data_IF_973178349731
#
_entry.id   IF_973178349731
#
_cell.length_a   1.000
_cell.length_b   1.000
_cell.length_c   1.000
_cell.angle_alpha   90.00
_cell.angle_beta   90.00
_cell.angle_gamma   90.00
#
_symmetry.space_group_name_H-M   'P 1'
#
loop_
_entity.id
_entity.type
_entity.pdbx_description
1 polymer ?
#
# COMPACT_ATOMS: atom_id res chain seq x y z
N UNK A 1 -8.62 9.55 -14.59
CA UNK A 1 -7.29 10.58 -15.15
C UNK A 1 -5.95 9.46 -15.23
N UNK A 2 -5.48 9.36 -14.19
CA UNK A 2 -4.03 8.93 -14.55
C UNK A 2 -3.80 7.62 -14.27
N UNK A 3 -5.01 6.76 -13.84
CA UNK A 3 -4.94 4.85 -14.45
C UNK A 3 -5.01 5.55 -15.98
N UNK A 4 -5.76 5.78 -16.57
CA UNK A 4 -6.08 5.81 -17.56
C UNK A 4 -4.65 6.03 -18.84
N UNK A 5 -4.09 7.31 -18.13
CA UNK A 5 -2.65 7.59 -18.45
C UNK A 5 -1.49 6.37 -18.43
N UNK A 6 -1.41 5.70 -17.44
CA UNK A 6 -0.79 4.77 -17.26
C UNK A 6 -1.23 3.46 -18.43
N UNK A 7 -2.62 3.40 -18.39
CA UNK A 7 -2.88 2.00 -19.40
C UNK A 7 -2.38 2.49 -20.94
N UNK A 8 -2.10 3.72 -21.25
CA UNK A 8 -1.70 4.26 -22.23
C UNK A 8 0.18 4.07 -22.22
N UNK A 9 0.95 4.34 -21.49
CA UNK A 9 2.21 4.19 -21.54
C UNK A 9 2.43 4.20 -20.16
N UNK A 10 2.84 2.81 -19.26
CA UNK A 10 3.59 2.51 -18.05
C UNK A 10 4.58 3.17 -17.63
N UNK A 11 5.39 3.92 -18.14
CA UNK A 11 6.11 4.92 -17.78
C UNK A 11 5.51 6.26 -17.05
N UNK A 12 3.95 6.54 -16.88
CA UNK A 12 3.23 7.39 -16.95
C UNK A 12 3.10 6.79 -15.03
N UNK A 13 3.34 5.75 -14.19
CA UNK A 13 2.90 5.42 -13.16
C UNK A 13 3.45 7.20 -12.23
N UNK A 14 2.54 6.97 -11.15
CA UNK A 14 2.70 7.79 -10.32
C UNK A 14 3.60 7.02 -8.54
N UNK A 15 3.38 8.36 -8.26
CA UNK A 15 3.83 7.87 -6.46
C UNK A 15 3.95 8.87 -5.71
N UNK A 16 3.60 8.34 -4.14
CA UNK A 16 3.24 8.96 -3.01
C UNK A 16 4.09 9.49 -2.17
N UNK A 17 4.70 10.74 -1.16
CA UNK A 17 5.49 10.49 0.24
C UNK A 17 4.29 10.51 1.13
N UNK A 18 4.63 9.58 1.96
CA UNK A 18 4.79 9.58 3.36
C UNK A 18 4.64 11.21 3.97
N UNK A 19 3.14 11.30 4.91
CA UNK A 19 2.96 12.47 5.43
C UNK A 19 2.58 11.99 7.13
N UNK A 20 3.02 12.56 8.12
CA UNK A 20 2.62 12.30 9.33
C UNK A 20 2.43 13.59 9.95
N UNK A 21 2.77 14.72 9.83
CA UNK A 21 2.36 15.92 9.94
C UNK A 21 1.77 17.19 8.68
N UNK A 22 0.69 17.92 9.51
CA UNK A 22 0.51 18.81 7.97
C UNK A 22 1.54 19.95 7.74
N UNK A 23 2.20 20.43 8.57
CA UNK A 23 3.42 21.23 8.25
C UNK A 23 3.89 20.59 7.16
N UNK A 24 4.80 19.16 7.53
CA UNK A 24 5.74 18.26 6.52
C UNK A 24 4.56 18.28 5.28
N UNK A 25 4.03 18.10 5.25
CA UNK A 25 2.96 17.66 3.69
C UNK A 25 2.70 19.46 3.17
N UNK A 26 2.40 20.12 3.90
CA UNK A 26 2.82 21.12 2.99
C UNK A 26 3.92 21.63 2.55
N UNK A 27 5.24 21.68 3.81
CA UNK A 27 6.22 21.36 2.27
C UNK A 27 6.80 20.94 1.79
N UNK A 28 6.17 19.71 1.55
CA UNK A 28 6.25 18.72 0.90
C UNK A 28 5.38 19.24 -0.74
N UNK A 29 4.73 19.49 -0.82
CA UNK A 29 4.01 20.40 -1.62
C UNK A 29 4.07 21.60 -2.62
N UNK A 30 4.87 22.40 -1.42
CA UNK A 30 5.21 23.55 -1.69
C UNK A 30 6.72 23.34 -2.51
N UNK A 31 7.77 22.72 -1.91
CA UNK A 31 8.95 22.05 -2.75
C UNK A 31 8.76 21.12 -4.61
N UNK A 32 7.51 20.32 -4.49
CA UNK A 32 7.33 19.65 -5.16
C UNK A 32 6.98 20.95 -6.47
N UNK A 33 5.47 21.60 -6.13
CA UNK A 33 5.29 23.02 -6.89
C UNK A 33 6.60 23.53 -7.79
N UNK A 34 7.47 23.49 -6.62
CA UNK A 34 8.65 24.46 -6.92
C UNK A 34 10.04 24.24 -8.02
N UNK A 35 9.86 22.89 -7.79
CA UNK A 35 10.96 21.94 -8.29
C UNK A 35 10.07 21.37 -9.46
N UNK A 36 8.91 21.17 -9.81
CA UNK A 36 8.54 20.02 -10.69
C UNK A 36 7.83 21.10 -11.31
N UNK A 37 6.85 22.50 -11.03
CA UNK A 37 6.19 23.33 -11.81
C UNK A 37 5.25 22.92 -11.66
N UNK A 38 4.64 22.16 -10.78
CA UNK A 38 3.45 21.84 -10.22
C UNK A 38 2.84 20.65 -9.95
N UNK A 39 1.45 20.82 -9.17
CA UNK A 39 1.53 19.19 -8.46
C UNK A 39 0.58 18.42 -9.03
N UNK A 40 0.38 17.98 -10.46
CA UNK A 40 -0.28 17.43 -11.17
C UNK A 40 0.64 16.36 -10.69
N UNK A 41 -0.49 14.65 -10.89
CA UNK A 41 0.06 13.88 -10.41
C UNK A 41 0.38 13.60 -9.42
N UNK A 42 0.08 14.53 -7.83
CA UNK A 42 1.11 14.29 -7.05
C UNK A 42 -0.05 13.61 -5.64
N UNK A 43 0.20 13.22 -4.99
CA UNK A 43 -0.34 12.24 -4.13
C UNK A 43 0.20 12.65 -2.79
N UNK A 44 -0.42 12.22 -1.56
CA UNK A 44 0.10 11.92 -0.05
C UNK A 44 -0.53 10.71 0.53
N UNK A 45 0.39 10.13 1.03
CA UNK A 45 -0.16 8.42 1.56
C UNK A 45 0.14 8.52 3.54
N UNK A 46 -0.92 8.26 3.98
CA UNK A 46 -1.10 8.05 5.38
C UNK A 46 -1.05 6.82 5.72
N UNK A 47 0.50 6.91 5.99
CA UNK A 47 0.39 4.94 6.47
C UNK A 47 0.35 4.60 7.87
N UNK A 48 -0.19 3.98 8.28
CA UNK A 48 -0.94 3.50 9.65
C UNK A 48 0.42 3.52 10.63
N UNK A 49 1.33 2.46 9.88
CA UNK A 49 2.76 2.39 10.74
C UNK A 49 3.34 4.18 11.12
N UNK A 50 3.23 5.47 10.20
CA UNK A 50 3.39 6.26 10.50
C UNK A 50 2.44 7.11 11.96
N UNK A 51 1.05 6.98 11.33
CA UNK A 51 0.39 7.08 12.56
C UNK A 51 0.50 6.19 13.88
N UNK A 52 0.78 4.85 14.26
CA UNK A 52 1.02 4.60 15.32
C UNK A 52 1.92 5.03 15.89
N UNK A 53 3.46 5.35 14.89
CA UNK A 53 4.75 5.31 15.85
C UNK A 53 4.70 7.21 16.35
N UNK A 54 3.76 7.98 15.50
CA UNK A 54 4.17 9.56 15.82
C UNK A 54 2.96 10.40 16.43
N UNK A 55 1.43 9.12 16.00
CA UNK A 55 0.25 10.27 16.34
C UNK A 55 -0.66 9.76 17.42
N UNK A 56 -0.04 8.60 17.91
CA UNK A 56 -0.73 8.18 19.07
C UNK A 56 -0.84 8.66 20.13
N UNK A 57 -2.19 8.84 20.54
CA UNK A 57 -2.27 9.44 22.27
C UNK A 57 -1.29 8.52 22.99
N UNK A 58 -1.34 7.28 22.98
CA UNK A 58 -0.76 6.63 24.15
C UNK A 58 1.12 6.32 23.79
N UNK A 59 1.44 7.51 22.90
CA UNK A 59 2.53 7.84 22.68
C UNK A 59 3.35 6.27 21.31
N UNK A 60 4.65 6.65 21.03
CA UNK A 60 4.91 5.83 19.94
C UNK A 60 4.54 4.07 19.98
N UNK A 61 3.80 3.36 18.97
CA UNK A 61 3.39 2.18 18.72
C UNK A 61 4.31 1.25 18.11
N UNK A 62 3.88 0.45 18.05
CA UNK A 62 4.55 -0.43 16.95
C UNK A 62 3.07 -0.83 15.57
N UNK A 63 3.53 -1.23 14.70
CA UNK A 63 2.59 -0.90 13.68
C UNK A 63 1.63 -2.28 13.77
N UNK A 64 0.65 -2.44 14.53
CA UNK A 64 -0.32 -3.19 15.00
C UNK A 64 -2.09 -2.73 15.61
N UNK A 65 -1.94 -1.98 14.47
CA UNK A 65 -3.43 -0.93 14.77
C UNK A 65 -4.35 -1.00 16.00
N UNK A 66 -2.93 -0.51 17.20
CA UNK A 66 -3.40 -0.02 18.40
C UNK A 66 -3.45 1.34 18.97
N UNK A 67 -3.14 2.12 17.44
CA UNK A 67 -3.79 3.80 17.80
C UNK A 67 -5.06 3.52 18.06
N UNK A 68 -5.48 5.19 18.40
CA UNK A 68 -7.40 5.61 18.22
C UNK A 68 -7.65 5.75 16.63
N UNK A 69 -8.96 4.91 16.94
CA UNK A 69 -9.43 5.06 15.11
C UNK A 69 -9.30 6.43 14.59
N UNK A 70 -9.51 7.07 15.74
CA UNK A 70 -9.36 8.83 15.14
C UNK A 70 -8.01 10.06 14.35
N UNK A 71 -7.67 8.83 15.00
CA UNK A 71 -6.27 9.10 14.60
C UNK A 71 -5.77 9.50 13.33
N UNK A 72 -6.29 8.91 12.31
CA UNK A 72 -6.12 8.85 10.90
C UNK A 72 -7.04 9.93 10.34
N UNK A 73 -8.36 9.88 10.66
CA UNK A 73 -8.93 10.88 10.38
C UNK A 73 -8.55 12.62 10.75
N UNK A 74 -8.18 12.67 12.23
CA UNK A 74 -7.90 14.12 12.58
C UNK A 74 -6.85 14.54 11.60
N UNK A 75 -5.85 13.18 11.52
CA UNK A 75 -4.13 13.72 10.31
C UNK A 75 -4.82 14.66 9.06
N UNK A 76 -5.74 13.45 8.62
CA UNK A 76 -6.28 13.81 7.19
C UNK A 76 -6.86 15.52 7.25
N UNK A 77 -7.76 16.31 8.28
CA UNK A 77 -8.18 17.21 8.31
C UNK A 77 -7.14 17.95 8.33
N UNK A 78 -5.83 17.37 9.25
CA UNK A 78 -4.62 18.91 9.72
C UNK A 78 -4.16 18.84 8.32
N UNK A 79 -3.58 17.89 7.30
CA UNK A 79 -2.90 18.09 6.63
C UNK A 79 -3.84 18.80 5.68
N UNK A 80 -5.29 18.42 5.19
CA UNK A 80 -5.67 19.55 4.47
C UNK A 80 -5.92 20.55 4.73
N UNK A 81 -6.45 21.10 5.77
CA UNK A 81 -6.01 22.14 6.56
C UNK A 81 -4.69 23.25 5.89
N UNK A 82 -3.46 22.49 6.38
CA UNK A 82 -2.46 23.26 6.11
C UNK A 82 -1.77 23.25 4.33
N UNK A 83 -2.41 21.90 3.39
CA UNK A 83 -2.36 22.95 2.18
C UNK A 83 -3.17 23.54 1.75
N UNK A 84 -4.42 23.82 2.12
CA UNK A 84 -5.35 24.80 2.21
C UNK A 84 -4.58 25.93 2.01
N UNK A 85 -3.78 26.34 3.58
CA UNK A 85 -3.14 27.64 4.11
C UNK A 85 -2.40 28.21 3.37
N UNK A 86 -1.31 26.86 2.83
CA UNK A 86 -0.04 27.19 1.70
C UNK A 86 -0.93 28.03 0.39
N UNK A 87 -2.45 27.47 -0.16
CA UNK A 87 -2.62 28.25 -1.24
C UNK A 87 -3.00 29.73 -1.27
N UNK A 88 -4.22 29.73 0.13
CA UNK A 88 -4.54 31.29 0.56
C UNK A 88 -3.57 31.80 0.90
N UNK A 89 -1.99 31.44 1.42
CA UNK A 89 -0.80 32.39 1.27
C UNK A 89 0.03 32.91 -0.04
N UNK A 90 -0.34 31.76 -0.55
CA UNK A 90 0.51 32.15 -2.10
C UNK A 90 -0.70 32.91 -2.91
N UNK A 91 -1.88 33.11 -3.03
CA UNK A 91 -2.85 33.48 -3.82
C UNK A 91 -2.86 35.17 -3.12
N UNK A 92 -2.61 35.00 -1.47
CA UNK A 92 -2.38 36.54 -0.83
C UNK A 92 -1.30 37.56 -1.21
N UNK A 93 -0.31 36.87 -1.52
CA UNK A 93 0.88 37.17 -1.86
C UNK A 93 1.11 37.70 -3.25
N UNK A 94 0.50 37.04 -4.30
CA UNK A 94 -0.10 37.58 -5.48
C UNK A 94 -0.73 38.57 -5.98
N UNK A 95 -1.79 38.87 -5.08
CA UNK A 95 -2.53 39.69 -5.28
C UNK A 95 -2.08 41.23 -4.26
N UNK A 96 -1.34 41.09 -3.30
CA UNK A 96 -0.58 41.69 -2.56
C UNK A 96 0.97 42.53 -3.60
N UNK A 97 1.32 41.93 -4.54
CA UNK A 97 2.53 42.10 -5.25
C UNK A 97 1.54 42.89 -6.35
N UNK A 98 0.41 42.16 -6.56
CA UNK A 98 -0.74 42.74 -7.94
C UNK A 98 -1.13 44.69 -7.33
N UNK A 99 -1.30 44.52 -6.41
CA UNK A 99 -2.02 45.85 -5.75
C UNK A 99 -0.71 47.02 -5.63
N UNK A 100 0.52 46.41 -5.29
CA UNK A 100 1.87 47.41 -5.49
C UNK A 100 2.17 47.55 -6.92
N UNK A 101 2.19 46.62 -7.68
CA UNK A 101 2.21 46.83 -9.08
C UNK A 101 1.50 47.44 -9.75
N UNK A 102 0.29 47.82 -9.28
CA UNK A 102 -1.09 48.86 -9.62
C UNK A 102 -0.67 49.82 -9.02
N UNK A 103 -0.64 50.45 -8.20
CA UNK A 103 0.37 51.27 -7.61
C UNK A 103 1.01 52.33 -8.20
N UNK A 104 2.34 51.33 -8.36
CA UNK A 104 3.63 51.91 -8.97
C UNK A 104 3.22 52.20 -10.35
N UNK A 105 1.90 52.31 -11.19
CA UNK A 105 1.52 52.17 -12.73
C UNK A 105 2.15 51.36 -13.78
N UNK A 106 2.89 50.31 -13.08
CA UNK A 106 4.04 49.28 -13.94
C UNK A 106 2.33 48.10 -14.20
N UNK A 107 1.65 48.20 -15.14
CA UNK A 107 0.81 47.50 -15.87
C UNK A 107 1.02 46.33 -16.60
N UNK A 108 1.86 46.05 -17.17
CA UNK A 108 2.72 45.10 -17.78
C UNK A 108 2.64 43.72 -16.49
N UNK A 109 3.52 43.95 -15.32
CA UNK A 109 3.88 43.76 -14.22
C UNK A 109 2.45 43.37 -13.47
N UNK A 110 1.41 43.87 -13.11
CA UNK A 110 0.36 43.96 -12.88
C UNK A 110 -0.47 42.99 -13.33
N UNK A 111 -0.71 42.66 -15.18
CA UNK A 111 -1.19 41.95 -15.63
C UNK A 111 -0.89 40.16 -15.33
N UNK A 112 0.69 40.38 -15.35
CA UNK A 112 1.64 38.89 -15.44
C UNK A 112 1.11 38.39 -13.42
N UNK A 113 1.00 38.85 -12.78
CA UNK A 113 0.55 38.66 -11.23
C UNK A 113 -0.90 38.44 -11.47
N UNK A 114 -1.62 39.01 -12.18
CA UNK A 114 -3.23 38.37 -12.15
C UNK A 114 -3.34 36.92 -13.14
N UNK A 115 -2.05 37.09 -13.84
CA UNK A 115 -2.63 35.68 -14.94
C UNK A 115 -1.77 34.59 -14.04
N UNK A 116 -1.20 34.81 -13.70
CA UNK A 116 -0.57 33.61 -12.33
C UNK A 116 -1.59 33.65 -11.40
N UNK A 117 -2.04 34.58 -10.63
CA UNK A 117 -3.10 34.18 -9.28
C UNK A 117 -4.60 33.38 -10.04
N UNK A 118 -5.21 33.99 -11.59
CA UNK A 118 -6.02 33.29 -12.17
C UNK A 118 -5.51 31.58 -12.79
N UNK A 119 -4.79 31.23 -13.08
CA UNK A 119 -3.77 30.18 -13.27
C UNK A 119 -3.60 29.61 -12.17
N UNK A 120 -3.47 29.65 -10.76
CA UNK A 120 -2.95 29.28 -9.44
C UNK A 120 -3.49 27.40 -9.70
N UNK A 121 -2.00 27.23 -9.42
CA UNK A 121 -2.32 25.75 -9.07
C UNK A 121 -2.55 24.85 -7.80
N UNK A 122 -3.88 24.82 -7.02
CA UNK A 122 -3.86 24.23 -5.48
C UNK A 122 -2.24 23.34 -4.89
N UNK A 123 -2.29 23.45 -4.08
CA UNK A 123 -1.23 22.53 -3.15
C UNK A 123 -2.24 21.22 -2.46
N UNK A 124 -3.53 21.40 -2.87
CA UNK A 124 -4.22 20.46 -2.60
C UNK A 124 -4.30 19.00 -3.59
N UNK A 125 -3.83 17.99 -2.88
CA UNK A 125 -3.32 16.72 -3.76
C UNK A 125 -4.56 15.60 -3.09
N UNK A 126 -4.69 14.45 -4.09
CA UNK A 126 -5.30 13.51 -3.22
C UNK A 126 -4.66 12.89 -2.39
N UNK A 127 -5.21 12.52 -1.13
CA UNK A 127 -4.99 12.19 0.36
C UNK A 127 -5.06 10.44 -0.08
N UNK A 128 -4.10 9.25 0.15
CA UNK A 128 -4.65 8.07 0.38
C UNK A 128 -4.25 7.87 1.48
N UNK A 129 -5.69 7.16 2.52
CA UNK A 129 -5.32 6.80 3.71
C UNK A 129 -5.60 5.04 4.02
N UNK A 130 -4.36 5.25 5.30
CA UNK A 130 -4.32 3.30 5.80
C UNK A 130 -5.31 3.29 6.18
N UNK A 131 -6.74 2.32 6.27
CA UNK A 131 -7.54 2.31 6.89
C UNK A 131 -7.31 0.63 8.34
N UNK A 132 -5.88 -0.01 7.96
CA UNK A 132 -5.69 -1.34 8.69
C UNK A 132 -6.24 -1.89 8.13
N UNK A 133 -6.77 -2.95 9.24
CA UNK A 133 -7.62 -4.08 8.94
C UNK A 133 -9.39 -3.72 8.99
N UNK A 134 -9.64 -2.34 9.08
CA UNK A 134 -10.86 -1.44 9.43
C UNK A 134 -10.96 -1.37 10.53
N UNK A 135 -10.47 -1.92 11.89
CA UNK A 135 -10.96 -1.91 12.90
C UNK A 135 -11.95 -2.27 13.31
N UNK A 136 -12.01 -3.57 12.79
CA UNK A 136 -12.72 -4.13 13.65
C UNK A 136 -13.76 -5.19 12.58
N UNK A 137 -15.30 -5.31 12.78
CA UNK A 137 -15.89 -5.74 11.60
C UNK A 137 -16.51 -4.49 10.31
N UNK A 138 -17.24 -5.45 9.62
CA UNK A 138 -18.09 -4.41 8.37
C UNK A 138 -18.34 -3.37 8.71
N UNK A 139 -18.95 -3.32 9.67
CA UNK A 139 -19.65 -1.94 10.78
C UNK A 139 -18.87 -1.24 10.68
N UNK A 140 -18.03 -1.92 11.82
CA UNK A 140 -16.96 -0.88 12.18
C UNK A 140 -16.05 0.08 10.98
N UNK A 141 -16.02 -0.78 9.81
CA UNK A 141 -15.12 -0.22 9.06
C UNK A 141 -15.68 0.85 8.11
N UNK A 142 -17.10 0.63 7.91
CA UNK A 142 -18.30 1.39 7.18
C UNK A 142 -17.88 2.82 8.25
N UNK A 143 -17.96 2.75 9.17
CA UNK A 143 -18.09 4.08 10.25
C UNK A 143 -16.92 5.00 10.29
N UNK A 144 -15.79 4.13 10.16
CA UNK A 144 -13.92 5.01 10.06
C UNK A 144 -14.42 5.36 8.32
N UNK A 145 -14.00 4.49 7.84
CA UNK A 145 -14.29 4.94 5.95
C UNK A 145 -14.81 6.46 6.05
N UNK A 146 -16.29 6.51 6.74
CA UNK A 146 -17.20 7.81 6.58
C UNK A 146 -16.18 8.84 7.06
N UNK A 147 -16.24 8.70 8.38
CA UNK A 147 -15.25 9.55 9.05
C UNK A 147 -14.30 10.32 8.01
N UNK A 148 -13.09 9.17 7.64
CA UNK A 148 -12.05 9.29 6.74
C UNK A 148 -12.30 10.13 5.45
N UNK A 149 -13.16 9.79 4.29
CA UNK A 149 -13.58 10.43 3.28
C UNK A 149 -14.38 12.29 3.70
N UNK A 150 -15.28 11.83 5.01
CA UNK A 150 -15.57 13.39 5.54
C UNK A 150 -14.20 14.10 5.90
N UNK A 151 -13.15 14.31 6.37
CA UNK A 151 -12.13 14.87 6.33
C UNK A 151 -11.05 15.01 5.04
N UNK A 152 -11.51 14.43 4.16
CA UNK A 152 -11.03 14.37 3.13
C UNK A 152 -9.99 13.41 2.07
N UNK A 153 -10.14 12.37 2.54
CA UNK A 153 -9.89 10.73 1.82
C UNK A 153 -10.38 10.66 0.37
N UNK A 154 -9.22 10.41 -0.42
CA UNK A 154 -9.82 10.15 -1.67
C UNK A 154 -9.90 8.90 -2.33
N UNK A 155 -8.84 8.30 -1.31
CA UNK A 155 -8.83 6.67 -1.72
C UNK A 155 -8.22 6.09 -0.35
N UNK A 156 -8.85 4.81 0.46
CA UNK A 156 -8.98 4.09 1.42
C UNK A 156 -8.25 2.99 1.00
N UNK A 157 -6.80 2.55 1.97
CA UNK A 157 -6.33 1.59 1.60
C UNK A 157 -6.73 0.20 2.85
N UNK A 158 -7.04 -0.56 2.87
CA UNK A 158 -7.02 -2.25 3.49
C UNK A 158 -6.57 -3.20 3.07
N UNK A 159 -6.63 -3.80 4.15
CA UNK A 159 -5.68 -5.83 4.21
C UNK A 159 -6.47 -5.94 4.70
N UNK A 160 -6.22 -7.39 4.66
CA UNK A 160 -7.57 -8.92 5.23
C UNK A 160 -6.87 -9.38 6.29
N UNK A 161 -6.07 -8.76 6.96
CA UNK A 161 -5.59 -8.83 7.98
C UNK A 161 -7.25 -9.08 9.34
N UNK A 162 -6.69 -10.01 10.73
CA UNK A 162 -7.52 -9.90 11.69
C UNK A 162 -7.53 -8.49 11.82
N UNK A 163 -8.38 -7.82 12.32
CA UNK A 163 -8.08 -6.20 13.02
C UNK A 163 -7.42 -6.21 14.36
N UNK A 164 -7.90 -6.90 15.25
CA UNK A 164 -7.21 -7.14 16.54
C UNK A 164 -5.91 -8.07 17.23
N UNK A 165 -5.73 -8.51 15.52
CA UNK A 165 -4.03 -9.56 15.66
C UNK A 165 -3.10 -9.06 14.26
N UNK A 166 -3.53 -7.80 13.98
CA UNK A 166 -2.75 -7.03 12.95
C UNK A 166 -1.38 -6.78 13.35
N UNK A 167 -0.42 -7.24 11.97
CA UNK A 167 0.95 -7.36 12.65
C UNK A 167 1.50 -6.21 11.02
N UNK A 168 2.69 -5.74 11.79
CA UNK A 168 3.46 -5.54 10.16
C UNK A 168 3.44 -5.88 8.98
N UNK A 169 3.04 -5.97 7.28
CA UNK A 169 3.54 -6.66 6.82
C UNK A 169 4.57 -7.47 6.94
N UNK A 170 5.60 -7.34 6.93
CA UNK A 170 7.08 -7.75 7.15
C UNK A 170 7.37 -8.38 8.33
N UNK A 171 6.75 -8.59 9.14
CA UNK A 171 6.24 -9.79 10.47
C UNK A 171 5.92 -11.25 9.99
N UNK A 172 6.70 -12.05 10.73
CA UNK A 172 5.60 -13.18 10.63
C UNK A 172 4.53 -13.29 12.13
N UNK A 173 4.10 -14.01 11.75
CA UNK A 173 2.45 -14.68 12.58
C UNK A 173 1.37 -13.77 12.39
N UNK A 174 1.20 -13.20 10.85
CA UNK A 174 0.18 -12.88 10.13
C UNK A 174 -0.93 -13.55 10.55
N UNK A 175 -2.45 -13.45 10.70
CA UNK A 175 -3.75 -14.13 10.66
C UNK A 175 -4.89 -13.25 9.45
N UNK A 176 -5.13 -14.30 8.83
CA UNK A 176 -5.85 -13.22 7.77
C UNK A 176 -7.48 -13.99 8.17
N UNK A 177 -8.23 -12.95 7.89
CA UNK A 177 -9.83 -12.99 7.75
C UNK A 177 -10.17 -13.67 6.31
N UNK A 178 -10.72 -14.73 6.54
CA UNK A 178 -11.97 -15.14 5.48
C UNK A 178 -12.37 -13.91 4.42
N UNK A 179 -13.03 -14.74 2.91
CA UNK A 179 -13.01 -13.73 2.23
C UNK A 179 -14.90 -13.12 1.97
N UNK A 180 -15.31 -14.11 2.96
CA UNK A 180 -16.95 -12.67 3.02
C UNK A 180 -16.66 -11.75 4.17
N UNK A 181 -15.80 -12.38 4.98
CA UNK A 181 -15.32 -11.00 5.96
C UNK A 181 -14.55 -9.86 5.50
N UNK A 182 -13.31 -10.14 4.39
CA UNK A 182 -12.92 -9.15 3.88
C UNK A 182 -13.96 -8.21 2.91
N UNK A 183 -14.54 -8.97 1.70
CA UNK A 183 -15.80 -8.50 0.91
C UNK A 183 -16.60 -7.79 1.60
N UNK A 184 -17.12 -8.24 2.99
CA UNK A 184 -17.82 -7.33 3.16
C UNK A 184 -17.50 -5.61 4.03
N UNK A 185 -16.36 -5.47 4.20
CA UNK A 185 -15.22 -4.56 4.65
C UNK A 185 -15.05 -4.07 3.49
N UNK A 186 -14.65 -4.17 2.30
CA UNK A 186 -14.35 -3.53 0.81
C UNK A 186 -15.69 -3.44 0.31
N UNK A 187 -17.06 -3.51 0.79
CA UNK A 187 -18.49 -3.01 0.16
C UNK A 187 -18.97 -2.46 0.94
N UNK A 188 -17.93 -2.12 2.54
CA UNK A 188 -18.93 -1.10 3.35
C UNK A 188 -18.35 0.25 2.76
N UNK A 189 -16.67 0.08 2.79
CA UNK A 189 -15.88 1.76 1.91
C UNK A 189 -16.59 1.94 0.88
N UNK A 190 -17.31 1.12 0.41
CA UNK A 190 -17.63 1.44 -1.25
C UNK A 190 -19.14 1.75 -1.00
N UNK A 191 -20.00 1.54 -0.05
CA UNK A 191 -20.98 2.18 0.25
C UNK A 191 -20.60 3.57 0.88
N UNK A 192 -19.50 3.42 1.76
CA UNK A 192 -19.27 5.40 2.46
C UNK A 192 -18.94 6.08 1.29
N UNK A 193 -18.05 5.64 0.62
CA UNK A 193 -18.10 6.38 -1.03
C UNK A 193 -19.47 6.94 -1.71
N UNK A 194 -19.93 6.25 -1.57
CA UNK A 194 -21.40 6.78 -2.52
C UNK A 194 -22.40 7.19 -1.87
N UNK A 195 -22.39 6.96 -0.36
CA UNK A 195 -23.09 7.63 0.75
C UNK A 195 -23.09 9.22 0.61
N UNK A 196 -21.46 9.54 0.38
CA UNK A 196 -20.53 10.81 0.85
C UNK A 196 -20.88 11.08 -0.47
N UNK A 197 -21.50 11.28 -1.98
CA UNK A 197 -21.57 12.08 -3.35
C UNK A 197 -20.16 11.42 -3.68
N UNK A 198 -19.20 10.55 -3.30
CA UNK A 198 -18.09 10.51 -4.17
C UNK A 198 -17.95 9.30 -4.94
N UNK A 199 -18.56 8.80 -5.82
CA UNK A 199 -18.42 7.62 -6.43
C UNK A 199 -17.54 7.54 -6.94
N UNK A 200 -16.29 8.13 -7.13
CA UNK A 200 -14.88 8.14 -8.01
C UNK A 200 -13.77 7.97 -7.02
N UNK A 201 -14.05 7.53 -5.83
CA UNK A 201 -13.60 7.33 -4.34
C UNK A 201 -12.84 6.05 -4.48
N UNK A 202 -11.69 5.63 -4.26
CA UNK A 202 -10.43 4.82 -4.65
C UNK A 202 -10.14 3.74 -3.31
N UNK A 203 -10.50 2.19 -3.35
CA UNK A 203 -10.38 1.44 -2.62
C UNK A 203 -8.86 0.57 -2.97
N UNK A 204 -7.90 0.43 -2.06
CA UNK A 204 -6.85 -0.29 -2.56
C UNK A 204 -6.95 -1.63 -1.82
N UNK A 205 -6.76 -2.70 -2.14
CA UNK A 205 -7.09 -3.55 -1.25
C UNK A 205 -5.75 -4.53 -1.08
N UNK A 206 -4.93 -4.76 0.30
CA UNK A 206 -3.90 -5.31 0.21
C UNK A 206 -4.43 -6.94 0.87
N UNK A 207 -3.51 -7.49 0.14
CA UNK A 207 -3.41 -8.85 0.78
C UNK A 207 -2.29 -9.10 1.34
N UNK A 208 -2.23 -9.65 2.50
CA UNK A 208 -1.22 -10.09 3.20
C UNK A 208 -0.71 -11.89 3.30
N UNK A 209 -1.42 -12.74 2.09
CA UNK A 209 -1.35 -14.13 2.19
C UNK A 209 -0.25 -14.34 1.81
N UNK A 210 0.55 -13.74 1.01
CA UNK A 210 2.15 -13.95 0.59
C UNK A 210 3.01 -14.65 2.02
N UNK A 211 2.92 -13.78 3.51
CA UNK A 211 3.70 -14.30 4.26
C UNK A 211 3.01 -14.95 5.49
N UNK A 212 1.37 -14.53 5.18
CA UNK A 212 0.25 -15.25 6.20
C UNK A 212 0.31 -16.47 6.15
N UNK A 213 0.75 -17.26 7.53
CA UNK A 213 0.43 -18.54 7.55
C UNK A 213 -0.93 -19.65 8.00
N UNK A 214 -1.51 -18.13 8.80
CA UNK A 214 -2.44 -18.31 9.92
C UNK A 214 -4.09 -17.91 8.97
N UNK A 215 -4.94 -17.90 9.55
CA UNK A 215 -6.27 -17.67 9.45
C UNK A 215 -7.02 -17.81 10.49
N UNK A 216 -7.83 -16.83 11.41
CA UNK A 216 -9.07 -17.01 12.13
C UNK A 216 -9.71 -17.85 12.24
N UNK A 217 -10.44 -18.08 11.26
CA UNK A 217 -11.85 -19.30 10.84
C UNK A 217 -11.83 -19.59 9.82
N UNK A 218 -12.33 -20.76 9.36
CA UNK A 218 -12.97 -21.42 7.96
C UNK A 218 -13.82 -20.19 7.35
N UNK A 219 -13.90 -20.65 6.20
CA UNK A 219 -14.51 -19.51 4.73
C UNK A 219 -16.15 -20.70 4.87
N UNK A 220 -16.97 -19.74 4.68
CA UNK A 220 -18.16 -20.28 4.63
C UNK A 220 -18.30 -20.74 3.25
N UNK A 221 -18.52 -22.10 3.04
CA UNK A 221 -19.09 -22.65 1.54
C UNK A 221 -20.35 -23.46 1.54
N UNK A 222 -21.10 -23.45 0.78
CA UNK A 222 -22.44 -24.09 0.65
C UNK A 222 -22.18 -25.07 -0.79
N UNK A 223 -21.39 -25.15 -1.53
CA UNK A 223 -21.18 -26.00 -2.48
C UNK A 223 -19.73 -26.07 -3.08
N UNK A 224 -19.31 -27.19 -3.43
CA UNK A 224 -18.04 -27.30 -4.10
C UNK A 224 -17.72 -26.61 -5.37
N UNK A 225 -16.30 -25.75 -5.03
CA UNK A 225 -15.68 -25.26 -6.01
C UNK A 225 -16.39 -23.83 -5.63
N UNK A 226 -17.61 -23.24 -4.97
CA UNK A 226 -17.69 -21.90 -4.53
C UNK A 226 -16.71 -21.27 -3.90
N UNK A 227 -16.57 -20.15 -3.79
CA UNK A 227 -15.46 -18.86 -3.07
C UNK A 227 -14.93 -19.61 -1.83
N UNK A 228 -15.74 -19.85 -1.17
CA UNK A 228 -15.53 -20.68 0.39
C UNK A 228 -14.77 -22.07 0.43
N UNK A 229 -15.05 -22.61 -0.37
CA UNK A 229 -14.31 -24.46 -0.94
C UNK A 229 -12.96 -23.63 -1.32
N UNK A 230 -12.95 -22.66 -2.46
CA UNK A 230 -11.85 -22.44 -2.96
C UNK A 230 -10.46 -21.98 -1.86
N UNK A 231 -11.04 -20.86 -1.25
CA UNK A 231 -10.80 -20.42 0.17
C UNK A 231 -10.05 -21.74 1.20
N UNK A 232 -10.83 -22.48 1.32
CA UNK A 232 -10.15 -23.50 2.42
C UNK A 232 -9.89 -24.73 1.74
N UNK A 233 -9.68 -24.60 0.62
CA UNK A 233 -8.83 -25.51 -0.34
C UNK A 233 -7.09 -25.40 -0.23
N UNK A 234 -7.02 -24.48 0.57
CA UNK A 234 -5.72 -23.78 1.05
C UNK A 234 -5.32 -24.20 2.62
N UNK A 235 -5.94 -24.55 3.37
CA UNK A 235 -6.06 -25.09 4.88
C UNK A 235 -5.38 -26.27 4.76
N UNK A 236 -4.77 -26.44 6.04
CA UNK A 236 -4.21 -27.65 6.60
C UNK A 236 -5.08 -28.59 7.05
N UNK A 237 -5.26 -29.75 6.32
CA UNK A 237 -6.17 -30.47 6.99
C UNK A 237 -5.55 -32.25 7.10
N UNK A 238 -6.63 -32.81 7.98
CA UNK A 238 -6.43 -34.49 8.20
C UNK A 238 -7.63 -34.60 7.78
N UNK A 239 -7.04 -35.95 6.90
CA UNK A 239 -8.13 -37.18 5.92
C UNK A 239 -8.84 -37.78 6.92
N UNK A 240 -10.13 -37.91 6.98
CA UNK A 240 -10.79 -38.78 8.14
C UNK A 240 -11.69 -39.37 7.42
N UNK A 241 -12.20 -40.53 7.98
CA UNK A 241 -13.15 -41.21 7.63
C UNK A 241 -15.00 -40.66 8.16
N UNK A 242 -15.85 -41.09 7.46
CA UNK A 242 -17.22 -40.92 7.83
C UNK A 242 -17.61 -40.85 9.50
N UNK A 243 -17.22 -42.69 10.04
CA UNK A 243 -17.11 -42.70 11.06
C UNK A 243 -16.19 -42.05 12.22
N UNK A 244 -15.07 -41.04 12.02
CA UNK A 244 -14.61 -40.52 12.48
C UNK A 244 -15.00 -38.68 13.11
N UNK A 245 -15.99 -38.32 12.26
CA UNK A 245 -16.68 -37.00 12.12
C UNK A 245 -17.16 -36.65 13.34
N UNK A 246 -16.95 -35.98 13.99
CA UNK A 246 -17.75 -35.35 15.42
C UNK A 246 -18.94 -34.34 14.87
N UNK A 247 -20.15 -34.76 15.85
CA UNK A 247 -20.92 -33.05 15.89
C UNK A 247 -20.06 -31.70 15.80
N UNK A 248 -20.48 -30.84 14.82
CA UNK A 248 -19.87 -29.66 15.25
C UNK A 248 -18.99 -29.36 14.04
N UNK A 249 -17.50 -30.73 13.74
CA UNK A 249 -16.87 -30.71 12.32
C UNK A 249 -17.13 -29.90 11.39
N UNK A 250 -16.66 -28.94 10.99
CA UNK A 250 -16.76 -28.69 9.22
C UNK A 250 -15.53 -29.70 8.88
N UNK A 251 -16.55 -30.03 7.34
CA UNK A 251 -15.83 -31.36 6.87
C UNK A 251 -15.56 -30.68 5.43
N UNK A 252 -14.46 -30.47 4.61
CA UNK A 252 -14.08 -30.72 3.41
C UNK A 252 -13.97 -31.75 2.07
N UNK A 253 -14.71 -31.28 1.42
CA UNK A 253 -14.54 -32.59 0.38
C UNK A 253 -13.80 -32.11 -0.62
N UNK A 254 -12.66 -33.10 -0.99
CA UNK A 254 -11.84 -32.72 -2.01
C UNK A 254 -11.14 -33.64 -2.85
N UNK A 255 -11.25 -34.25 -3.98
CA UNK A 255 -10.84 -35.51 -5.17
C UNK A 255 -11.20 -36.70 -3.95
N UNK A 256 -12.70 -36.42 -3.81
CA UNK A 256 -13.27 -37.87 -3.64
C UNK A 256 -12.80 -37.87 -1.73
N UNK A 257 -11.82 -37.28 -1.14
CA UNK A 257 -11.38 -37.41 0.25
C UNK A 257 -12.71 -36.43 1.08
N UNK A 258 -12.55 -37.20 2.63
CA UNK A 258 -12.89 -36.05 3.68
C UNK A 258 -11.84 -35.61 4.34
N UNK A 259 -11.89 -34.70 4.44
CA UNK A 259 -10.68 -33.74 5.11
C UNK A 259 -11.86 -32.84 6.23
N UNK A 260 -10.61 -32.88 7.27
CA UNK A 260 -11.00 -31.68 8.67
C UNK A 260 -10.31 -30.68 8.87
N UNK A 261 -9.87 -29.73 8.31
CA UNK A 261 -9.01 -28.48 8.93
C UNK A 261 -8.55 -28.41 10.30
N UNK A 262 -7.21 -28.83 10.40
CA UNK A 262 -6.76 -28.72 11.78
C UNK A 262 -6.78 -27.48 12.56
N UNK A 263 -7.39 -27.42 13.27
CA UNK A 263 -7.12 -26.67 14.07
C UNK A 263 -6.38 -26.40 15.31
N UNK A 264 -5.57 -24.94 15.45
CA UNK A 264 -4.02 -25.24 16.76
C UNK A 264 -4.83 -24.73 17.85
N UNK A 265 -4.04 -25.52 18.76
CA UNK A 265 -4.46 -24.52 20.50
C UNK A 265 -4.65 -23.96 20.34
N UNK A 266 -4.28 -22.41 19.66
CA UNK A 266 -4.77 -21.03 19.52
C UNK A 266 -5.92 -20.83 19.26
N UNK A 267 -6.46 -21.98 18.92
CA UNK A 267 -8.05 -21.90 17.88
C UNK A 267 -7.90 -20.87 16.87
N UNK A 268 -7.19 -21.41 15.97
CA UNK A 268 -6.47 -20.67 14.60
C UNK A 268 -6.34 -21.72 13.66
N UNK A 269 -6.43 -21.70 12.80
CA UNK A 269 -6.52 -22.53 11.41
C UNK A 269 -4.99 -22.46 10.29
N UNK A 270 -4.49 -23.36 10.17
CA UNK A 270 -3.04 -22.69 9.19
C UNK A 270 -3.67 -23.03 7.79
N UNK A 271 -2.67 -22.51 7.54
CA UNK A 271 -2.60 -22.71 5.98
C UNK A 271 -1.67 -23.61 5.71
N UNK A 272 -1.25 -24.46 4.31
CA UNK A 272 -0.47 -25.04 4.03
C UNK A 272 0.38 -24.56 3.33
N UNK A 273 1.86 -24.72 3.43
CA UNK A 273 2.81 -24.25 3.05
C UNK A 273 3.25 -24.30 2.18
N UNK A 274 3.65 -23.34 1.30
CA UNK A 274 3.75 -22.60 -0.30
C UNK A 274 2.81 -22.33 -0.87
N UNK A 275 1.64 -22.17 -0.47
CA UNK A 275 -0.06 -21.50 -0.81
C UNK A 275 0.11 -20.35 -1.07
N UNK A 276 1.46 -19.27 0.10
CA UNK A 276 0.98 -17.42 -0.35
C UNK A 276 0.55 -17.64 -1.21
N UNK A 277 1.28 -17.26 -2.81
CA UNK A 277 1.08 -16.86 -4.27
C UNK A 277 -0.01 -17.25 -5.00
N UNK A 278 -1.27 -18.50 -4.26
CA UNK A 278 -2.34 -18.63 -4.96
C UNK A 278 -2.99 -18.07 -4.53
N UNK A 279 -3.35 -17.98 -3.00
CA UNK A 279 -3.96 -17.04 -2.00
C UNK A 279 -4.12 -15.75 -2.57
N UNK A 280 -2.80 -14.88 -2.61
CA UNK A 280 -2.72 -13.76 -2.89
C UNK A 280 -3.30 -13.40 -4.43
N UNK A 281 -3.54 -14.28 -5.36
CA UNK A 281 -4.28 -14.60 -6.75
C UNK A 281 -5.82 -14.26 -6.58
N UNK A 282 -6.54 -15.30 -5.67
CA UNK A 282 -7.54 -15.55 -5.54
C UNK A 282 -7.92 -14.59 -4.44
N UNK A 283 -7.25 -13.97 -2.98
CA UNK A 283 -7.73 -12.51 -2.78
C UNK A 283 -7.61 -11.53 -3.66
N UNK A 284 -6.67 -11.16 -4.68
CA UNK A 284 -6.58 -9.89 -5.78
C UNK A 284 -8.19 -10.25 -6.88
N UNK A 285 -8.17 -11.38 -7.41
CA UNK A 285 -9.43 -11.16 -8.00
C UNK A 285 -10.71 -11.06 -7.34
N UNK A 286 -10.89 -12.05 -6.31
CA UNK A 286 -12.01 -11.54 -5.31
C UNK A 286 -12.23 -10.14 -4.86
N UNK A 287 -11.09 -9.80 -4.59
CA UNK A 287 -11.19 -7.95 -4.28
C UNK A 287 -11.64 -7.08 -5.21
N UNK A 288 -11.43 -7.30 -6.53
CA UNK A 288 -11.21 -6.50 -7.47
C UNK A 288 -12.98 -6.90 -8.32
N UNK A 289 -13.51 -8.03 -8.10
CA UNK A 289 -15.12 -8.48 -8.16
C UNK A 289 -15.74 -8.22 -7.52
N UNK A 290 -15.07 -7.24 -6.11
CA UNK A 290 -16.51 -7.50 -5.06
C UNK A 290 -15.77 -5.66 -4.84
N UNK A 291 -15.38 -4.80 -5.46
CA UNK A 291 -15.71 -3.14 -5.83
C UNK A 291 -14.15 -2.36 -5.55
N UNK A 292 -12.76 -3.64 -5.03
CA UNK A 292 -11.97 -2.82 -5.29
C UNK A 292 -11.46 -2.33 -6.62
N UNK A 293 -10.61 -0.85 -6.39
CA UNK A 293 -10.04 -0.45 -7.75
C UNK A 293 -8.58 -0.89 -8.21
N UNK A 294 -7.91 -1.29 -7.05
CA UNK A 294 -6.47 -1.30 -7.23
C UNK A 294 -5.78 -2.50 -6.01
N UNK A 295 -4.73 -2.75 -5.96
CA UNK A 295 -4.46 -4.02 -5.32
C UNK A 295 -2.82 -3.48 -4.53
N UNK A 296 -2.48 -4.47 -4.13
CA UNK A 296 -1.38 -4.54 -2.93
C UNK A 296 -1.35 -5.48 -2.56
N UNK A 297 -0.57 -6.04 -3.17
CA UNK A 297 0.26 -7.59 -2.65
C UNK A 297 2.01 -7.47 -1.68
N UNK A 298 1.08 -7.72 -0.73
CA UNK A 298 2.54 -7.19 0.15
C UNK A 298 3.49 -8.31 -0.11
N UNK A 299 4.77 -8.31 0.32
CA UNK A 299 6.09 -8.70 -0.37
C UNK A 299 6.87 -8.71 0.78
N UNK A 300 7.90 -9.93 0.87
CA UNK A 300 8.99 -9.75 1.60
C UNK A 300 10.32 -9.02 1.69
N UNK A 301 10.36 -8.74 -0.08
CA UNK A 301 11.52 -8.19 -0.71
C UNK A 301 11.10 -7.62 -2.35
N UNK A 302 12.08 -7.25 -2.77
CA UNK A 302 11.44 -6.04 -3.76
C UNK A 302 12.14 -7.13 -5.33
N UNK A 303 11.16 -7.83 -5.50
CA UNK A 303 11.21 -9.21 -6.75
C UNK A 303 10.27 -8.71 -7.73
N UNK A 304 10.20 -7.65 -8.96
CA UNK A 304 9.95 -7.64 -10.02
C UNK A 304 9.14 -8.97 -10.38
N UNK A 305 9.99 -9.97 -10.55
CA UNK A 305 9.26 -11.07 -11.51
C UNK A 305 8.31 -12.36 -10.78
N UNK A 306 8.50 -12.41 -9.37
CA UNK A 306 7.72 -12.47 -8.32
C UNK A 306 6.58 -12.05 -8.07
N UNK A 307 6.13 -10.50 -8.00
CA UNK A 307 4.89 -10.03 -8.16
C UNK A 307 4.48 -10.17 -9.54
N UNK A 308 5.24 -9.94 -10.78
CA UNK A 308 4.78 -9.98 -11.98
C UNK A 308 3.75 -11.69 -12.90
N UNK A 309 4.40 -12.59 -11.86
CA UNK A 309 4.32 -13.92 -12.14
C UNK A 309 2.39 -14.03 -11.33
N UNK A 310 2.42 -13.50 -10.04
CA UNK A 310 0.93 -13.43 -9.58
C UNK A 310 0.40 -12.39 -10.30
N UNK A 311 0.31 -11.17 -10.37
CA UNK A 311 0.02 -10.89 -11.70
C UNK A 311 -0.49 -10.91 -12.72
N UNK A 312 0.44 -11.79 -13.70
CA UNK A 312 0.01 -12.41 -14.68
C UNK A 312 -1.38 -13.51 -14.57
N UNK A 313 -1.33 -13.81 -13.69
CA UNK A 313 -2.27 -14.58 -13.07
C UNK A 313 -3.50 -13.80 -13.13
N UNK A 314 -3.42 -12.67 -12.31
CA UNK A 314 -4.41 -12.34 -12.18
C UNK A 314 -5.15 -11.41 -13.44
N UNK A 315 -4.82 -11.01 -14.06
CA UNK A 315 -4.71 -10.70 -15.71
C UNK A 315 -5.71 -11.44 -16.44
N UNK A 316 -5.36 -12.70 -16.40
CA UNK A 316 -6.30 -13.46 -16.68
C UNK A 316 -7.85 -13.81 -16.73
N UNK A 317 -7.72 -13.02 -15.58
CA UNK A 317 -9.34 -12.99 -15.06
C UNK A 317 -9.94 -11.48 -15.02
N UNK A 318 -9.03 -10.65 -14.96
CA UNK A 318 -9.32 -9.44 -14.52
C UNK A 318 -8.32 -8.68 -15.41
N UNK A 319 -7.88 -8.25 -17.04
CA UNK A 319 -6.99 -7.91 -17.40
C UNK A 319 -6.56 -6.58 -17.20
N UNK A 320 -7.99 -5.79 -16.54
CA UNK A 320 -6.75 -4.13 -16.49
C UNK A 320 -6.50 -4.02 -15.22
N UNK A 321 -6.43 -5.20 -14.45
CA UNK A 321 -5.96 -5.26 -12.71
C UNK A 321 -4.20 -4.61 -12.71
N UNK A 322 -4.06 -3.49 -11.56
CA UNK A 322 -3.04 -2.30 -11.23
C UNK A 322 -2.90 -2.49 -10.31
N UNK A 323 -1.62 -2.57 -9.55
CA UNK A 323 -0.98 -2.80 -8.05
C UNK A 323 -0.73 -1.27 -8.26
N UNK A 324 -0.82 -1.44 -6.69
CA UNK A 324 -0.38 -0.25 -6.01
C UNK A 324 0.70 -0.78 -5.44
N UNK A 325 2.64 -0.61 -4.86
CA UNK A 325 3.02 -1.20 -4.82
C UNK A 325 3.97 -0.52 -3.40
N UNK A 326 4.21 -1.10 -2.05
CA UNK A 326 5.14 -0.57 -0.80
C UNK A 326 6.44 -0.82 -1.32
N UNK A 327 7.14 0.33 -1.59
CA UNK A 327 8.69 0.33 -1.74
C UNK A 327 9.25 0.78 0.06
N UNK A 328 9.09 -0.40 0.81
CA UNK A 328 9.19 -0.32 2.09
C UNK A 328 10.88 -0.22 2.26
N UNK A 329 11.03 0.79 3.47
CA UNK A 329 12.47 0.60 3.61
C UNK A 329 13.14 -0.04 4.64
N UNK A 330 12.12 -1.36 5.07
CA UNK A 330 12.03 -1.99 6.00
C UNK A 330 13.18 -3.19 5.09
N UNK A 331 12.57 -3.24 4.29
CA UNK A 331 13.52 -4.03 2.75
C UNK A 331 15.18 -3.83 2.87
N UNK A 332 15.52 -5.02 2.94
CA UNK A 332 16.97 -5.03 2.33
C UNK A 332 17.25 -4.82 1.02
N UNK A 333 17.18 -3.20 0.58
CA UNK A 333 17.78 -3.28 -0.97
C UNK A 333 18.83 -3.87 -1.40
N UNK A 334 19.68 -2.88 -1.04
CA UNK A 334 21.23 -3.46 -0.93
C UNK A 334 21.15 -5.02 -1.47
N UNK A 335 20.50 -6.12 -0.46
CA UNK A 335 21.50 -7.26 0.02
C UNK A 335 19.80 -8.40 -1.15
N UNK A 336 18.88 -7.66 -1.62
CA UNK A 336 17.90 -8.24 -2.15
C UNK A 336 18.33 -8.42 -3.71
N UNK A 337 18.97 -6.62 -4.27
CA UNK A 337 19.26 -6.98 -5.43
C UNK A 337 20.51 -7.62 -5.36
N UNK A 338 21.43 -7.24 -4.31
CA UNK A 338 22.89 -7.85 -5.10
C UNK A 338 22.96 -9.66 -5.09
N UNK A 339 21.45 -9.79 -4.18
CA UNK A 339 21.15 -11.67 -4.12
C UNK A 339 20.70 -11.73 -6.01
N UNK A 340 19.54 -11.08 -5.83
CA UNK A 340 19.64 -11.17 -7.43
C UNK A 340 20.45 -11.28 -8.52
N UNK A 341 21.28 -10.13 -8.55
CA UNK A 341 22.17 -10.55 -9.62
C UNK A 341 23.07 -11.65 -9.01
N UNK A 342 23.78 -11.51 -8.22
CA UNK A 342 24.48 -13.43 -7.83
C UNK A 342 23.85 -14.37 -8.59
N UNK A 343 22.10 -14.29 -8.35
CA UNK A 343 21.47 -15.65 -8.63
C UNK A 343 21.64 -15.63 -10.08
N UNK A 344 21.39 -14.48 -10.82
CA UNK A 344 21.53 -14.84 -12.07
C UNK A 344 22.65 -14.59 -13.09
N UNK A 345 23.84 -14.55 -12.27
CA UNK A 345 24.90 -14.85 -13.13
C UNK A 345 25.54 -16.05 -12.68
N UNK A 346 24.76 -16.62 -11.45
CA UNK A 346 25.17 -18.30 -11.71
C UNK A 346 24.28 -19.30 -12.37
N UNK A 347 22.91 -18.81 -12.75
CA UNK A 347 22.20 -19.63 -13.76
C UNK A 347 23.10 -19.31 -15.24
N UNK A 348 23.91 -18.02 -15.71
CA UNK A 348 24.43 -17.44 -16.75
C UNK A 348 26.19 -18.55 -16.53
N UNK A 349 25.89 -19.22 -15.42
CA UNK A 349 27.18 -19.62 -15.92
C UNK A 349 28.86 -18.79 -15.58
N UNK A 350 28.34 -17.60 -14.97
CA UNK A 350 29.76 -16.82 -14.02
C UNK A 350 30.34 -17.29 -13.19
N UNK A 351 31.85 -16.57 -13.05
CA UNK A 351 32.17 -17.16 -11.59
C UNK A 351 31.86 -16.40 -10.85
N UNK A 352 30.75 -16.75 -9.40
CA UNK A 352 30.33 -15.62 -8.67
C UNK A 352 31.22 -16.39 -7.36
N UNK A 353 32.48 -16.96 -7.35
CA UNK A 353 33.39 -17.63 -6.24
C UNK A 353 34.03 -16.17 -5.16
N UNK A 354 34.21 -15.33 -5.75
CA UNK A 354 34.64 -14.39 -5.21
C UNK A 354 33.60 -13.47 -4.02
N UNK A 355 32.34 -13.80 -4.28
CA UNK A 355 31.03 -13.30 -3.44
C UNK A 355 30.09 -14.16 -2.36
N UNK A 356 31.15 -14.02 -1.08
CA UNK A 356 30.57 -15.04 -0.31
C UNK A 356 28.76 -14.07 0.51
N UNK A 357 28.72 -14.67 1.60
CA UNK A 357 27.02 -13.83 2.25
C UNK A 357 27.77 -12.59 2.56
N UNK A 358 28.89 -12.53 3.66
CA UNK A 358 29.29 -11.36 3.90
C UNK A 358 29.33 -10.29 3.29
N UNK A 359 29.98 -10.09 1.67
CA UNK A 359 30.10 -9.12 0.50
C UNK A 359 28.67 -8.81 0.10
N UNK A 360 27.88 -9.94 -0.06
CA UNK A 360 26.29 -9.49 -0.39
C UNK A 360 25.97 -8.58 0.77
N UNK A 361 25.84 -8.70 1.96
CA UNK A 361 25.25 -8.11 2.85
C UNK A 361 25.82 -7.20 3.24
N UNK A 362 27.51 -6.38 2.64
CA UNK A 362 27.95 -5.06 2.88
C UNK A 362 26.91 -4.20 2.55
N UNK A 363 26.95 -3.15 3.55
CA UNK A 363 26.69 -1.99 3.06
C UNK A 363 27.21 -0.90 2.27
N UNK A 364 28.48 -1.57 1.86
CA UNK A 364 29.68 -0.01 1.68
C UNK A 364 29.76 -0.85 0.44
N UNK A 365 29.68 0.24 -0.65
CA UNK A 365 30.17 0.00 -2.15
C UNK A 365 31.72 0.04 -2.27
N UNK A 366 31.60 -1.61 -2.65
CA UNK A 366 32.83 -2.13 -2.74
C UNK A 366 33.60 -2.16 -4.27
N UNK A 367 33.15 -1.42 -5.38
CA UNK A 367 33.38 -0.88 -6.70
C UNK A 367 33.54 -2.33 -7.28
N UNK A 368 32.60 -3.68 -7.17
CA UNK A 368 32.63 -4.81 -7.71
C UNK A 368 31.41 -4.50 -9.29
N UNK A 369 31.87 -5.44 -9.92
CA UNK A 369 30.52 -4.94 -11.47
C UNK A 369 29.02 -5.66 -10.71
N UNK A 370 29.14 -6.60 -9.68
CA UNK A 370 27.67 -7.10 -8.80
C UNK A 370 27.46 -6.13 -8.16
N UNK A 371 28.12 -5.23 -7.67
CA UNK A 371 27.88 -4.19 -6.65
C UNK A 371 26.99 -2.81 -7.88
N UNK A 372 27.45 -2.64 -8.71
CA UNK A 372 26.95 -1.57 -9.86
C UNK A 372 25.79 -2.15 -10.69
N UNK A 373 25.63 -3.38 -11.46
CA UNK A 373 24.55 -4.04 -11.52
C UNK A 373 23.20 -3.84 -10.40
N UNK A 374 23.73 -4.16 -9.43
CA UNK A 374 22.52 -4.64 -8.14
C UNK A 374 22.17 -2.80 -8.25
N UNK A 375 23.07 -2.27 -7.96
CA UNK A 375 22.87 -0.52 -7.74
C UNK A 375 21.72 0.40 -9.42
N UNK A 376 21.95 -0.36 -10.39
CA UNK A 376 21.78 0.39 -11.58
C UNK A 376 20.65 -0.78 -11.35
N UNK A 377 20.32 -1.86 -11.02
CA UNK A 377 18.32 -2.63 -10.79
C UNK A 377 17.93 -1.50 -9.92
N UNK A 378 18.27 -1.33 -8.68
CA UNK A 378 17.83 -0.41 -7.84
C UNK A 378 16.88 0.62 -8.25
N UNK A 379 17.68 1.78 -9.16
CA UNK A 379 17.62 2.89 -9.59
C UNK A 379 16.42 2.71 -10.98
N UNK A 380 16.11 1.63 -11.46
CA UNK A 380 15.31 1.34 -12.48
C UNK A 380 14.18 0.73 -11.84
N UNK A 381 14.14 0.09 -10.90
CA UNK A 381 12.80 -0.84 -10.22
C UNK A 381 11.64 -0.38 -10.25
N UNK A 382 11.86 1.11 -10.29
CA UNK A 382 10.11 1.02 -10.25
C UNK A 382 9.86 1.37 -11.66
N UNK A 383 10.35 2.23 -12.41
CA UNK A 383 10.03 1.66 -14.38
C UNK A 383 9.85 0.74 -14.77
N UNK A 384 10.54 -0.81 -13.90
CA UNK A 384 10.24 -2.09 -14.58
C UNK A 384 9.84 -2.44 -14.34
N UNK A 385 9.29 -2.26 -12.72
CA UNK A 385 7.80 -2.98 -12.17
C UNK A 385 6.63 -2.62 -12.59
N UNK A 386 6.64 -1.21 -12.59
CA UNK A 386 5.53 -0.41 -13.32
C UNK A 386 5.26 -1.31 -15.13
N UNK A 387 6.60 -1.47 -15.47
CA UNK A 387 6.03 -2.15 -16.95
C UNK A 387 5.64 -3.49 -16.82
N UNK A 388 6.54 -4.19 -15.82
CA UNK A 388 6.64 -5.46 -16.15
C UNK A 388 5.37 -6.16 -15.23
N UNK A 389 5.22 -5.73 -13.63
CA UNK A 389 4.40 -6.15 -13.26
C UNK A 389 2.91 -5.32 -13.25
N UNK A 390 2.77 -4.33 -13.54
CA UNK A 390 1.86 -3.13 -13.65
C UNK A 390 1.28 -2.55 -12.19
N UNK A 391 2.60 -2.12 -11.73
CA UNK A 391 2.67 -1.25 -10.89
C UNK A 391 2.35 0.06 -10.91
N UNK A 392 1.00 1.15 -10.97
CA UNK A 392 0.63 2.08 -11.64
C UNK A 392 0.61 3.14 -10.43
N UNK A 393 1.38 2.86 -9.12
CA UNK A 393 1.44 3.41 -8.38
C UNK A 393 2.23 3.10 -7.18
N UNK A 394 3.57 3.56 -6.77
CA UNK A 394 4.12 3.53 -6.07
C UNK A 394 4.39 4.50 -4.44
N UNK A 395 4.18 3.75 -2.90
CA UNK A 395 4.14 4.41 -1.70
C UNK A 395 5.76 4.88 -1.62
N UNK A 396 5.97 5.42 -1.11
CA UNK A 396 7.09 5.44 -0.43
C UNK A 396 6.89 6.31 1.12
N UNK A 397 7.16 4.79 1.54
CA UNK A 397 6.05 5.98 3.04
C UNK A 397 7.30 6.52 4.32
N UNK A 398 8.51 6.36 4.22
CA UNK A 398 9.09 6.88 5.47
C UNK A 398 10.35 7.36 4.58
N UNK A 399 10.02 8.20 3.38
CA UNK A 399 11.11 8.93 3.37
C UNK A 399 11.51 10.26 3.72
N UNK A 400 10.55 10.86 3.90
CA UNK A 400 10.45 12.35 4.66
C UNK A 400 11.01 12.18 6.09
N UNK A 401 10.54 11.40 6.89
CA UNK A 401 10.68 10.95 7.87
C UNK A 401 12.14 10.69 8.72
N UNK A 402 12.85 10.08 7.26
CA UNK A 402 14.21 9.59 7.73
C UNK A 402 14.88 10.82 7.49
N UNK A 403 14.63 11.44 6.30
CA UNK A 403 15.22 12.86 6.16
C UNK A 403 15.24 13.97 7.15
N UNK A 404 13.85 14.15 7.58
CA UNK A 404 13.66 15.00 8.51
C UNK A 404 14.70 14.50 10.10
N UNK A 405 14.84 13.77 10.26
CA UNK A 405 15.53 12.75 11.31
C UNK A 405 17.06 12.98 10.98
N UNK A 406 17.54 12.70 9.61
CA UNK A 406 18.91 13.14 9.54
C UNK A 406 19.22 14.94 9.19
N UNK A 407 18.07 15.39 8.72
CA UNK A 407 18.60 17.07 9.15
C UNK A 407 18.33 17.50 10.56
N UNK A 408 18.11 16.93 11.52
CA UNK A 408 17.89 17.32 12.95
C UNK A 408 19.43 16.18 13.31
N UNK A 409 19.69 15.50 12.89
CA UNK A 409 21.54 15.19 13.44
C UNK A 409 22.35 15.79 13.27
N UNK A 410 22.27 16.57 11.64
CA UNK A 410 23.64 17.39 11.39
C UNK A 410 23.28 18.69 12.14
N UNK A 411 22.27 19.06 12.81
CA UNK A 411 22.61 20.25 13.46
C UNK A 411 23.34 20.03 14.55
N UNK A 412 23.29 18.65 15.66
CA UNK A 412 24.42 18.63 16.00
C UNK A 412 25.42 19.00 16.04
N UNK A 413 26.05 18.35 14.73
CA UNK A 413 27.64 18.45 14.29
C UNK A 413 27.83 19.88 13.66
#
# INVERSE_FOLDING_TARGET
ADMAAYDRDPALYTQSLGAWHGFIAQQQMIAVKKHFGGTERRYIYLSGWMVAALRSEFGPLPDQSMHEKTSVPALIEEIYTFLRQADSREVNDLFRAYDKAQAAGDQAKAAELLARAESHQTHVVPIIADIDAGFGNAEATYLLAKKMIEAGACALQIENQVSDEKQCGHQDGKVTVPHEDFIQKIRAIRYAFLELGVPEGIIVTRTDSLGAGLTKQIAYSREPGDLGDQYNAFLDCEEITAGQAKDGDVLIRREGRLLRPKRLPSNLYQFRPGTGADRCVLDSITSLQNGADLLWIETEKPHVEQIASMMDRVREVVPNAKLVYNNSPSFNWTLSFRQQVYDAWKEEGRDVSAYDRAKLMSVDYDGSDLAEEADARIRSFQADASKRAGIFHHLITLPTYHTAALSLSLIHI
#
